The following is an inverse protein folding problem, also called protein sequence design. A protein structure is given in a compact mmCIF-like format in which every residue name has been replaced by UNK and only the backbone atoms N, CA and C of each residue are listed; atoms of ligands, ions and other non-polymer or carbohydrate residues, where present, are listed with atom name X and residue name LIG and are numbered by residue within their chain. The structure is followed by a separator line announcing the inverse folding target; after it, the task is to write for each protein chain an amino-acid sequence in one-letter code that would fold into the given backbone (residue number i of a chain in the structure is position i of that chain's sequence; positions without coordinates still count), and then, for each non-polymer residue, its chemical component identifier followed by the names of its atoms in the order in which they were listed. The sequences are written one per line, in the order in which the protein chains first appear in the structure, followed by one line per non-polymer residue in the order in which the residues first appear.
data_IF_399106847458
#
_entry.id   IF_399106847458
#
_cell.length_a   1.000
_cell.length_b   1.000
_cell.length_c   1.000
_cell.angle_alpha   90.00
_cell.angle_beta   90.00
_cell.angle_gamma   90.00
#
_symmetry.space_group_name_H-M   'P 1'
#
loop_
_entity.id
_entity.type
_entity.pdbx_description
1 polymer ?
#
# COMPACT_ATOMS: atom_id res chain seq x y z
N UNK A 1 4.72 43.22 24.73
CA UNK A 1 5.24 42.32 25.56
C UNK A 1 4.81 40.64 24.30
N UNK A 2 6.34 40.17 23.86
CA UNK A 2 6.73 39.66 22.93
C UNK A 2 7.14 38.42 23.26
N UNK A 3 5.92 37.37 23.37
CA UNK A 3 6.68 35.95 23.72
C UNK A 3 7.09 35.34 22.29
N UNK A 4 8.90 34.64 22.69
CA UNK A 4 9.52 34.27 21.64
C UNK A 4 9.14 32.70 22.38
N UNK A 5 8.67 32.01 21.23
CA UNK A 5 8.68 30.52 21.96
C UNK A 5 10.02 29.44 21.26
N UNK A 6 10.88 29.95 22.31
CA UNK A 6 12.30 28.81 21.68
C UNK A 6 11.39 27.24 21.60
N UNK A 7 12.42 27.09 20.29
CA UNK A 7 12.12 25.46 19.89
C UNK A 7 12.71 24.94 20.20
N UNK A 8 12.26 23.16 20.57
CA UNK A 8 12.37 22.10 21.17
C UNK A 8 13.35 21.56 20.17
N UNK A 9 14.79 21.44 20.43
CA UNK A 9 15.45 20.47 19.74
C UNK A 9 14.91 19.13 19.73
N UNK A 10 14.83 18.02 18.65
CA UNK A 10 14.23 16.88 19.10
C UNK A 10 15.74 16.23 18.58
N UNK A 11 15.97 15.27 20.18
CA UNK A 11 17.18 14.06 20.21
C UNK A 11 17.19 13.23 19.24
N UNK A 12 18.49 13.21 18.44
CA UNK A 12 18.57 11.90 17.69
C UNK A 12 19.03 10.91 18.23
N UNK A 13 18.35 9.34 18.14
CA UNK A 13 18.33 8.53 18.64
C UNK A 13 17.10 7.89 19.37
N UNK A 14 15.96 7.42 18.52
CA UNK A 14 15.56 6.38 18.23
C UNK A 14 15.96 5.35 17.64
N UNK A 15 15.90 4.18 19.06
CA UNK A 15 16.65 3.16 18.89
C UNK A 15 15.44 1.97 18.07
N UNK A 16 15.53 1.55 16.33
CA UNK A 16 14.73 0.94 15.13
C UNK A 16 14.65 -0.50 16.04
N UNK A 17 13.80 -0.72 16.49
CA UNK A 17 13.55 -2.23 17.16
C UNK A 17 13.16 -2.98 15.68
N UNK A 18 14.09 -3.91 15.99
CA UNK A 18 14.31 -5.47 14.56
C UNK A 18 13.25 -6.14 14.61
N UNK A 19 12.91 -6.49 13.27
CA UNK A 19 11.89 -7.33 12.43
C UNK A 19 12.26 -8.60 12.87
N UNK A 20 11.57 -9.59 13.14
CA UNK A 20 11.99 -10.97 14.02
C UNK A 20 10.83 -11.62 12.94
N UNK A 21 11.77 -12.27 11.44
CA UNK A 21 10.60 -13.23 10.33
C UNK A 21 10.94 -14.25 11.33
N UNK A 22 9.79 -14.85 11.60
CA UNK A 22 9.24 -16.46 11.77
C UNK A 22 9.86 -17.25 10.49
N UNK A 23 10.08 -18.75 10.44
CA UNK A 23 10.45 -19.25 9.62
C UNK A 23 11.51 -19.14 8.51
N UNK A 24 12.25 -17.80 8.48
CA UNK A 24 13.02 -17.33 7.56
C UNK A 24 14.37 -18.04 8.17
N UNK A 25 15.21 -18.60 7.62
CA UNK A 25 16.52 -18.64 7.62
C UNK A 25 17.39 -17.98 8.45
N UNK A 26 18.09 -17.59 9.89
CA UNK A 26 18.24 -16.30 10.12
C UNK A 26 19.64 -15.66 8.79
N UNK A 27 20.54 -17.04 8.12
CA UNK A 27 21.62 -16.86 7.05
C UNK A 27 21.38 -16.17 5.42
N UNK A 28 19.78 -16.28 5.11
CA UNK A 28 19.31 -16.08 4.39
C UNK A 28 19.94 -14.37 3.82
N UNK A 29 20.39 -14.07 2.49
CA UNK A 29 20.40 -12.71 2.36
C UNK A 29 19.28 -12.33 1.71
N UNK A 30 18.79 -11.38 1.87
CA UNK A 30 17.29 -10.54 0.79
C UNK A 30 18.08 -9.59 0.22
N UNK A 31 17.40 -9.06 -1.00
CA UNK A 31 17.50 -8.19 -1.57
C UNK A 31 16.25 -6.81 -1.10
N UNK A 32 16.58 -5.77 -0.09
CA UNK A 32 15.86 -4.78 -0.64
C UNK A 32 15.93 -3.69 -0.25
N UNK A 33 15.04 -2.85 -1.30
CA UNK A 33 15.37 -1.47 -1.84
C UNK A 33 17.17 -1.75 -2.69
N UNK A 34 18.06 -0.91 -2.50
CA UNK A 34 19.06 -0.97 -3.14
C UNK A 34 19.84 -1.79 -1.95
N UNK A 35 19.57 -2.76 -0.69
CA UNK A 35 20.41 -2.83 -0.20
C UNK A 35 20.03 -4.56 0.14
N UNK A 36 21.43 -5.37 0.27
CA UNK A 36 21.40 -6.46 0.55
C UNK A 36 21.44 -6.79 2.10
N UNK A 37 20.58 -7.41 2.95
CA UNK A 37 20.14 -7.51 4.12
C UNK A 37 20.05 -9.01 4.29
N UNK A 38 20.35 -9.44 5.47
CA UNK A 38 19.84 -10.76 6.40
C UNK A 38 18.80 -10.69 6.80
N UNK A 39 18.12 -11.68 6.82
CA UNK A 39 16.67 -11.80 6.92
C UNK A 39 16.51 -11.84 8.67
N UNK A 40 17.73 -11.73 9.53
CA UNK A 40 17.04 -11.33 10.92
C UNK A 40 18.03 -10.17 11.38
N UNK A 41 18.28 -9.21 9.76
CA UNK A 41 18.59 -7.89 10.73
C UNK A 41 17.76 -6.93 9.78
N UNK A 42 16.47 -7.14 9.25
CA UNK A 42 15.57 -6.16 8.64
C UNK A 42 15.04 -4.97 9.61
N UNK A 43 15.03 -3.70 9.26
CA UNK A 43 14.90 -2.78 10.05
C UNK A 43 13.28 -2.12 9.59
N UNK A 44 12.76 -1.73 10.73
CA UNK A 44 11.74 -1.28 9.94
C UNK A 44 11.59 -0.22 8.77
N UNK A 45 11.05 0.13 7.69
CA UNK A 45 11.22 1.07 6.62
C UNK A 45 11.32 2.43 7.52
N UNK A 46 12.18 3.55 7.15
CA UNK A 46 11.89 4.73 7.72
C UNK A 46 10.76 5.80 6.82
N UNK A 47 10.34 6.36 7.96
CA UNK A 47 8.87 6.69 7.12
C UNK A 47 9.67 8.13 6.86
N UNK A 48 9.26 8.27 5.71
CA UNK A 48 9.70 9.67 4.74
C UNK A 48 8.56 10.74 4.80
N UNK A 49 7.38 10.46 5.70
CA UNK A 49 6.24 11.75 5.46
C UNK A 49 5.96 12.75 6.28
N UNK A 50 7.76 13.28 6.88
CA UNK A 50 7.91 14.39 7.01
C UNK A 50 8.31 15.18 6.03
N UNK A 51 9.62 14.63 5.01
CA UNK A 51 9.78 15.04 3.72
C UNK A 51 8.73 15.77 2.77
N UNK A 52 7.98 14.69 2.74
CA UNK A 52 6.38 15.07 2.05
C UNK A 52 6.16 16.18 2.25
N UNK A 53 5.37 15.90 3.43
CA UNK A 53 5.14 17.17 3.69
C UNK A 53 5.32 18.61 4.01
N UNK A 54 6.52 18.64 4.06
CA UNK A 54 7.09 19.91 3.92
C UNK A 54 7.48 20.15 2.55
N UNK A 55 7.34 19.48 1.16
CA UNK A 55 7.67 19.00 0.04
C UNK A 55 9.12 19.54 -0.56
N UNK A 56 9.76 18.28 1.04
CA UNK A 56 11.36 18.01 0.10
C UNK A 56 11.43 17.00 -0.51
N UNK A 57 11.57 17.60 -1.99
CA UNK A 57 11.60 16.37 -2.86
C UNK A 57 13.14 15.50 -3.70
N UNK A 58 14.12 16.54 -3.05
CA UNK A 58 15.36 16.46 -3.03
C UNK A 58 15.91 15.59 -1.83
N UNK A 59 15.18 15.58 -0.85
CA UNK A 59 15.28 14.56 0.13
C UNK A 59 14.16 13.11 0.04
N UNK A 60 13.75 13.31 -0.42
CA UNK A 60 12.83 12.27 -1.15
C UNK A 60 14.08 11.41 -2.03
N UNK A 61 14.60 11.91 -3.00
CA UNK A 61 15.06 11.56 -4.14
C UNK A 61 16.41 10.86 -3.33
N UNK A 62 17.02 11.62 -2.74
CA UNK A 62 18.46 10.90 -1.77
C UNK A 62 18.06 9.82 -1.26
N UNK A 63 16.88 9.87 -0.46
CA UNK A 63 16.20 8.65 0.80
C UNK A 63 16.26 7.51 -1.07
N UNK A 64 15.13 7.98 -1.87
CA UNK A 64 15.12 7.05 -3.17
C UNK A 64 16.49 5.97 -3.15
N UNK A 65 17.39 7.09 -3.68
CA UNK A 65 18.73 6.35 -4.32
C UNK A 65 19.36 5.76 -3.35
N UNK A 66 19.45 6.68 -2.22
CA UNK A 66 20.15 5.72 -0.96
C UNK A 66 19.51 4.30 -0.55
N UNK A 67 18.31 4.36 -0.25
CA UNK A 67 17.94 2.95 0.44
C UNK A 67 16.87 2.02 -0.63
N UNK A 68 16.76 2.70 -1.86
CA UNK A 68 15.83 1.70 -2.90
C UNK A 68 14.40 1.88 -2.91
N UNK A 69 14.32 2.41 -1.99
CA UNK A 69 12.80 2.34 -0.97
C UNK A 69 12.52 3.80 -0.08
N UNK A 70 11.34 3.85 -0.27
CA UNK A 70 10.90 5.12 0.70
C UNK A 70 9.65 4.51 0.92
N UNK A 71 9.05 5.43 2.35
CA UNK A 71 7.55 5.04 2.58
C UNK A 71 7.15 6.06 3.17
N UNK A 72 6.21 6.61 2.57
CA UNK A 72 5.06 8.12 2.46
C UNK A 72 4.02 7.64 2.84
N UNK A 73 3.48 8.55 3.96
CA UNK A 73 1.96 8.24 4.27
C UNK A 73 1.11 9.35 4.15
N UNK A 74 -0.23 8.92 4.06
CA UNK A 74 -1.14 10.13 3.31
C UNK A 74 -1.18 10.97 2.32
N UNK A 75 -0.32 10.02 1.72
CA UNK A 75 -0.08 10.62 0.14
C UNK A 75 -1.54 10.57 -0.62
N UNK A 76 -2.58 9.53 -0.61
CA UNK A 76 -3.53 8.86 -0.72
C UNK A 76 -4.34 9.64 0.39
N UNK A 77 -5.81 10.35 0.02
CA UNK A 77 -6.32 10.74 0.40
C UNK A 77 -7.26 9.60 1.52
N UNK A 78 -7.28 10.58 3.27
CA UNK A 78 -7.72 9.21 3.80
C UNK A 78 -9.23 8.68 3.31
N UNK A 79 -10.54 9.64 2.40
CA UNK A 79 -11.73 9.55 2.27
C UNK A 79 -11.85 8.12 0.70
N UNK A 80 -10.58 8.64 -0.15
CA UNK A 80 -10.17 8.17 -1.13
C UNK A 80 -10.06 6.56 -1.01
N UNK A 81 -9.44 6.47 -0.27
CA UNK A 81 -8.82 5.32 0.29
C UNK A 81 -9.65 4.00 0.55
N UNK A 82 -10.71 4.62 1.86
CA UNK A 82 -11.66 4.19 2.57
C UNK A 82 -13.07 3.50 1.78
N UNK A 83 -13.16 4.58 0.55
CA UNK A 83 -13.91 4.47 -0.44
C UNK A 83 -13.77 3.43 -0.84
N UNK A 84 -12.32 3.38 -1.52
CA UNK A 84 -11.68 2.23 -2.54
C UNK A 84 -11.59 1.12 -1.75
N UNK A 85 -11.49 0.90 -0.23
CA UNK A 85 -12.03 -0.43 0.90
C UNK A 85 -13.09 -0.60 0.51
N UNK A 86 -14.13 -0.02 0.67
CA UNK A 86 -15.48 -0.43 0.89
C UNK A 86 -15.92 -0.97 -0.31
N UNK A 87 -15.47 -0.71 -1.73
CA UNK A 87 -15.84 -0.70 -2.61
C UNK A 87 -15.31 -2.34 -3.06
N UNK A 88 -14.15 -2.43 -2.53
CA UNK A 88 -13.50 -4.26 -2.69
C UNK A 88 -14.02 -4.79 -1.88
N UNK A 89 -14.52 -4.63 -0.44
CA UNK A 89 -15.07 -5.02 0.62
C UNK A 89 -16.39 -5.67 0.34
N UNK A 90 -17.17 -4.85 -0.48
CA UNK A 90 -18.44 -5.41 -0.77
C UNK A 90 -18.22 -6.12 -2.14
N UNK A 91 -17.47 -6.54 -3.44
CA UNK A 91 -17.25 -7.07 -4.49
C UNK A 91 -17.13 -8.35 -4.11
N UNK A 92 -16.07 -8.36 -2.77
CA UNK A 92 -16.06 -9.66 -3.08
C UNK A 92 -16.77 -10.39 -1.42
N UNK A 93 -17.63 -9.81 -0.81
CA UNK A 93 -18.90 -10.07 0.16
C UNK A 93 -19.58 -11.25 -0.87
N UNK A 94 -19.87 -11.06 -1.90
CA UNK A 94 -20.87 -11.30 -3.33
C UNK A 94 -20.57 -12.40 -3.93
N UNK A 95 -18.64 -12.71 -3.33
CA UNK A 95 -18.47 -14.18 -3.68
C UNK A 95 -18.01 -14.82 -2.28
N UNK A 96 -18.90 -14.58 -1.43
CA UNK A 96 -18.83 -15.69 -0.32
C UNK A 96 -17.17 -15.51 0.56
N UNK A 97 -16.27 -14.43 0.15
CA UNK A 97 -14.88 -14.09 1.10
C UNK A 97 -15.27 -13.65 2.21
N UNK A 98 -15.84 -13.24 2.72
CA UNK A 98 -15.91 -12.60 3.99
C UNK A 98 -16.68 -13.67 5.06
N UNK A 99 -16.26 -13.71 6.32
CA UNK A 99 -17.03 -14.18 7.51
C UNK A 99 -18.42 -13.82 7.28
N UNK A 100 -19.31 -15.24 7.10
CA UNK A 100 -20.82 -14.73 7.61
C UNK A 100 -21.72 -14.20 8.88
N UNK A 101 -22.32 -12.97 8.79
CA UNK A 101 -22.62 -12.38 9.74
C UNK A 101 -22.06 -11.66 10.20
N UNK A 102 -20.67 -11.03 9.81
CA UNK A 102 -20.37 -9.84 9.90
C UNK A 102 -20.57 -8.91 9.35
N UNK A 103 -20.42 -7.53 9.42
CA UNK A 103 -20.63 -6.47 8.02
C UNK A 103 -19.40 -6.39 7.45
N UNK A 104 -19.78 -6.38 6.31
CA UNK A 104 -18.49 -6.49 4.73
C UNK A 104 -17.34 -5.70 5.33
N UNK A 105 -17.13 -4.38 6.07
CA UNK A 105 -16.89 -3.16 6.02
C UNK A 105 -15.49 -3.50 7.18
N UNK A 106 -15.87 -4.47 8.03
CA UNK A 106 -14.80 -5.13 8.63
C UNK A 106 -13.81 -5.74 7.85
N UNK A 107 -13.64 -6.23 6.95
CA UNK A 107 -12.70 -7.18 5.73
C UNK A 107 -12.45 -8.48 6.22
N UNK A 108 -13.26 -9.22 7.36
CA UNK A 108 -12.74 -10.49 8.50
C UNK A 108 -13.42 -11.20 6.95
N UNK A 109 -11.92 -12.03 6.71
CA UNK A 109 -12.11 -13.13 5.98
C UNK A 109 -12.72 -14.42 6.51
N UNK A 110 -13.85 -15.10 5.93
CA UNK A 110 -14.35 -16.16 6.56
C UNK A 110 -13.45 -17.48 6.04
N UNK A 111 -13.94 -18.47 6.74
CA UNK A 111 -13.41 -19.84 6.86
C UNK A 111 -13.95 -20.56 5.53
N UNK A 112 -13.08 -21.92 5.46
CA UNK A 112 -13.71 -23.13 4.75
C UNK A 112 -14.68 -23.78 6.12
N UNK A 113 -15.15 -25.13 5.54
CA UNK A 113 -16.21 -26.01 6.48
C UNK A 113 -14.97 -26.53 7.74
N UNK A 114 -13.59 -26.79 6.73
CA UNK A 114 -12.22 -27.11 7.52
C UNK A 114 -11.99 -26.74 8.46
N UNK A 115 -12.19 -25.21 8.69
CA UNK A 115 -12.06 -23.83 9.14
C UNK A 115 -10.44 -22.90 8.73
N UNK A 116 -9.68 -23.33 7.16
CA UNK A 116 -9.15 -22.75 6.80
C UNK A 116 -9.50 -21.22 5.97
N UNK A 117 -9.08 -20.59 5.96
CA UNK A 117 -9.23 -19.64 5.58
C UNK A 117 -9.41 -19.41 4.11
N UNK A 118 -10.52 -18.70 3.73
CA UNK A 118 -10.66 -18.55 2.24
C UNK A 118 -9.36 -17.99 1.45
N UNK A 119 -9.06 -18.48 -0.12
CA UNK A 119 -8.03 -17.70 -0.20
C UNK A 119 -7.85 -16.26 -0.50
N UNK A 120 -7.45 -15.67 0.04
CA UNK A 120 -7.15 -14.23 -0.30
C UNK A 120 -7.42 -13.86 -1.96
N UNK A 121 -8.43 -12.46 -2.28
CA UNK A 121 -8.84 -12.09 -3.78
C UNK A 121 -8.01 -10.93 -3.78
N UNK A 122 -7.63 -11.23 -5.10
CA UNK A 122 -6.44 -9.97 -6.27
C UNK A 122 -7.44 -9.35 -6.96
N UNK A 123 -8.06 -7.90 -7.02
CA UNK A 123 -8.66 -7.33 -7.77
C UNK A 123 -7.90 -6.45 -8.41
N UNK A 124 -7.42 -6.86 -9.63
CA UNK A 124 -7.28 -6.13 -11.22
C UNK A 124 -8.10 -4.66 -10.75
N UNK A 125 -7.26 -3.11 -10.91
CA UNK A 125 -7.34 -2.03 -10.44
C UNK A 125 -8.03 -1.48 -11.53
N UNK A 126 -7.95 -1.73 -12.51
CA UNK A 126 -8.46 -1.10 -13.81
C UNK A 126 -9.99 -1.70 -14.10
N UNK A 127 -9.89 -3.12 -14.48
CA UNK A 127 -10.82 -4.16 -14.94
C UNK A 127 -12.13 -4.31 -13.56
N UNK A 128 -11.41 -4.04 -12.62
CA UNK A 128 -12.34 -4.58 -11.08
C UNK A 128 -11.86 -5.97 -11.21
N UNK A 129 -11.63 -7.06 -12.46
CA UNK A 129 -11.32 -8.53 -12.07
C UNK A 129 -10.44 -8.88 -11.33
N UNK A 130 -11.27 -10.70 -10.98
CA UNK A 130 -10.04 -11.08 -10.42
C UNK A 130 -8.73 -11.93 -11.03
N UNK A 131 -7.22 -11.73 -10.82
CA UNK A 131 -6.15 -11.81 -11.13
C UNK A 131 -5.50 -13.34 -11.40
N UNK A 132 -6.49 -14.22 -10.23
CA UNK A 132 -5.71 -15.30 -10.00
C UNK A 132 -6.34 -16.58 -10.90
N UNK A 133 -7.48 -16.28 -11.50
CA UNK A 133 -7.93 -16.62 -12.86
C UNK A 133 -8.74 -15.75 -13.25
N UNK A 134 -8.94 -15.08 -14.17
CA UNK A 134 -10.07 -14.54 -15.48
C UNK A 134 -11.13 -15.04 -15.04
N UNK A 135 -11.82 -14.20 -14.52
CA UNK A 135 -13.32 -14.68 -14.22
C UNK A 135 -13.89 -13.84 -15.31
N UNK A 136 -15.04 -15.06 -16.19
CA UNK A 136 -15.56 -14.53 -17.63
C UNK A 136 -16.56 -13.19 -16.80
N UNK A 137 -16.68 -12.93 -16.10
CA UNK A 137 -18.07 -12.26 -15.87
C UNK A 137 -17.74 -10.82 -15.88
N UNK A 138 -16.79 -10.38 -17.19
CA UNK A 138 -16.01 -8.67 -17.55
C UNK A 138 -17.20 -8.47 -16.85
N UNK A 139 -19.01 -8.22 -17.59
CA UNK A 139 -19.63 -7.19 -17.08
C UNK A 139 -19.94 -6.84 -15.80
N UNK A 140 -19.67 -7.37 -15.41
CA UNK A 140 -19.86 -7.65 -13.32
C UNK A 140 -18.49 -7.08 -13.32
N UNK A 141 -17.70 -6.92 -13.91
CA UNK A 141 -16.42 -6.33 -13.50
C UNK A 141 -16.05 -5.17 -13.84
N UNK A 142 -16.54 -5.23 -15.12
CA UNK A 142 -16.90 -3.53 -15.77
C UNK A 142 -17.50 -2.62 -14.62
N UNK A 143 -18.86 -2.95 -14.33
CA UNK A 143 -19.94 -2.41 -13.32
C UNK A 143 -18.75 -2.18 -12.15
N UNK A 144 -18.03 -2.54 -11.87
CA UNK A 144 -17.32 -2.05 -10.41
C UNK A 144 -15.73 -1.52 -10.86
N UNK A 145 -15.35 -1.89 -12.10
CA UNK A 145 -13.94 -1.30 -13.45
C UNK A 145 -13.85 -0.06 -13.51
N UNK A 146 -12.87 0.23 -13.76
CA UNK A 146 -13.18 2.15 -13.78
C UNK A 146 -13.68 2.48 -12.85
N UNK A 147 -13.98 2.50 -11.60
CA UNK A 147 -14.62 3.30 -10.60
C UNK A 147 -13.81 4.27 -10.52
N UNK A 148 -13.40 5.43 -10.65
CA UNK A 148 -12.89 6.65 -10.22
C UNK A 148 -12.42 6.37 -8.81
N UNK A 149 -13.27 5.97 -7.97
CA UNK A 149 -12.66 5.57 -6.81
C UNK A 149 -11.67 5.00 -6.55
N UNK A 150 -11.63 3.41 -7.15
CA UNK A 150 -10.35 2.90 -7.60
C UNK A 150 -9.09 3.76 -8.29
N UNK A 151 -9.52 3.84 -9.04
CA UNK A 151 -8.28 4.49 -9.70
C UNK A 151 -7.39 5.48 -8.68
N UNK A 152 -8.22 6.28 -8.42
CA UNK A 152 -7.74 7.44 -7.42
C UNK A 152 -6.74 6.99 -6.59
N UNK A 153 -6.54 5.44 -6.32
CA UNK A 153 -5.58 4.95 -5.00
C UNK A 153 -3.99 4.72 -5.77
N UNK A 154 -4.51 4.34 -6.76
CA UNK A 154 -2.99 3.32 -7.97
C UNK A 154 -2.63 4.73 -9.22
N UNK A 155 -3.50 5.55 -10.09
CA UNK A 155 -3.54 6.51 -11.05
C UNK A 155 -3.77 7.84 -10.40
N UNK A 156 -4.61 7.83 -9.36
CA UNK A 156 -5.51 9.08 -8.98
C UNK A 156 -4.13 10.02 -9.10
N UNK A 157 -5.01 11.91 -9.47
CA UNK A 157 -4.29 12.63 -9.24
C UNK A 157 -3.11 13.13 -7.92
N UNK A 158 -3.26 12.66 -6.98
CA UNK A 158 -2.72 12.82 -5.89
C UNK A 158 -1.02 11.67 -5.99
N UNK A 159 -1.30 10.94 -6.69
CA UNK A 159 0.18 9.64 -6.80
C UNK A 159 0.51 10.28 -8.20
N UNK A 160 0.01 10.71 -9.23
CA UNK A 160 0.45 11.09 -10.20
C UNK A 160 1.37 12.24 -10.03
N UNK A 161 1.03 13.47 -9.22
CA UNK A 161 1.66 14.46 -9.11
C UNK A 161 2.73 14.36 -7.98
N UNK A 162 2.69 13.37 -7.13
CA UNK A 162 3.68 12.45 -6.53
C UNK A 162 5.00 12.29 -7.03
N UNK A 163 4.66 11.17 -8.11
CA UNK A 163 5.32 10.70 -9.15
C UNK A 163 6.06 11.75 -9.81
N UNK A 164 5.10 12.70 -10.47
CA UNK A 164 6.04 13.83 -11.13
C UNK A 164 6.83 14.71 -10.47
N UNK A 165 6.93 14.70 -8.91
CA UNK A 165 7.75 16.18 -8.50
C UNK A 165 8.47 15.07 -7.89
N UNK A 166 8.39 13.83 -7.96
CA UNK A 166 9.71 12.32 -7.46
C UNK A 166 10.94 12.47 -8.71
N UNK A 167 10.19 12.43 -9.74
CA UNK A 167 10.71 11.74 -10.98
C UNK A 167 11.42 13.24 -11.91
N UNK A 168 10.78 13.99 -12.11
CA UNK A 168 11.27 15.26 -11.91
C UNK A 168 10.54 15.64 -13.97
N UNK A 169 9.16 15.41 -13.91
CA UNK A 169 8.31 15.92 -14.68
C UNK A 169 7.10 14.95 -15.56
N UNK A 170 6.31 14.78 -15.91
CA UNK A 170 5.10 13.49 -16.33
C UNK A 170 5.83 13.18 -17.34
N UNK A 171 6.40 13.22 -18.79
CA UNK A 171 7.49 12.79 -19.14
C UNK A 171 8.50 11.67 -18.82
N UNK A 172 8.88 11.76 -17.57
CA UNK A 172 10.11 11.02 -16.54
C UNK A 172 9.09 9.24 -16.04
N UNK A 173 7.96 9.58 -16.12
CA UNK A 173 7.31 8.14 -16.20
C UNK A 173 5.75 7.95 -16.50
N UNK A 174 5.50 7.14 -16.81
CA UNK A 174 4.63 6.30 -16.73
C UNK A 174 3.85 5.14 -15.49
N UNK A 175 2.53 5.43 -15.59
CA UNK A 175 2.06 4.32 -14.40
C UNK A 175 1.63 4.01 -15.33
N UNK A 176 1.58 2.16 -15.09
CA UNK A 176 0.96 1.11 -15.56
C UNK A 176 0.19 0.48 -14.42
N UNK A 177 -1.63 1.26 -14.99
CA UNK A 177 -2.22 0.85 -14.17
C UNK A 177 -2.79 -0.81 -14.30
N UNK A 178 -2.35 -1.68 -15.36
CA UNK A 178 -2.76 -2.87 -15.34
C UNK A 178 -1.82 -3.90 -14.82
N UNK A 179 -0.74 -3.22 -14.21
CA UNK A 179 0.41 -4.11 -13.42
C UNK A 179 -0.34 -3.82 -11.37
N UNK A 180 -1.11 -2.86 -11.25
CA UNK A 180 -1.87 -2.76 -10.34
C UNK A 180 -2.98 -3.17 -9.53
N UNK A 181 -3.05 -4.15 -8.24
CA UNK A 181 -4.10 -4.66 -8.02
C UNK A 181 -4.24 -3.94 -6.28
N UNK A 182 -5.39 -4.36 -6.01
CA UNK A 182 -5.78 -4.29 -4.62
C UNK A 182 -6.05 -5.50 -4.01
N UNK A 183 -5.34 -5.93 -3.32
CA UNK A 183 -5.41 -7.51 -2.42
C UNK A 183 -6.19 -7.41 -1.15
N UNK A 184 -7.44 -8.30 -0.87
CA UNK A 184 -7.41 -8.81 0.67
C UNK A 184 -6.47 -10.13 0.85
N UNK A 185 -6.01 -10.10 1.74
CA UNK A 185 -4.99 -11.13 2.40
C UNK A 185 -5.84 -11.43 4.06
N UNK A 186 -6.08 -12.84 4.14
CA UNK A 186 -5.77 -12.89 5.75
C UNK A 186 -4.97 -13.17 6.67
N UNK A 187 -5.34 -12.50 7.79
CA UNK A 187 -4.03 -12.42 8.82
C UNK A 187 -4.04 -14.33 8.94
N UNK A 188 -3.14 -14.67 8.20
CA UNK A 188 -2.94 -16.36 9.08
C UNK A 188 -2.24 -16.19 10.41
#
# INVERSE_FOLDING_TARGET
MTRIITGRSRKPGVSRAKVQLNGVPKSRVLQFGNQKVKANHLLPLQDSTDLFKIGDFDGLRSRLHSDGVILVRGLIPQQTALNARHLLLKTITDKGALAPGTDYRDGIIGCDDDGRYIPGFTVDALSGGLTDDRDDDVEGWLDVGTSQTMADVFDGKALRSFLQMLFGGADKFETLPDNTWLRLKGKG
#
